data_IF_993592211202
#
_entry.id   IF_993592211202
#
_cell.length_a   1.000
_cell.length_b   1.000
_cell.length_c   1.000
_cell.angle_alpha   90.00
_cell.angle_beta   90.00
_cell.angle_gamma   90.00
#
_symmetry.space_group_name_H-M   'P 1'
#
loop_
_entity.id
_entity.type
_entity.pdbx_description
1 polymer ?
#
# COMPACT_ATOMS: atom_id res chain seq x y z
N UNK A 1 -16.64 81.52 -4.00
CA UNK A 1 -16.74 80.65 -4.24
C UNK A 1 -16.38 79.34 -4.51
N UNK A 2 -15.55 78.71 -3.55
CA UNK A 2 -14.91 77.62 -4.14
C UNK A 2 -15.73 76.33 -3.65
N UNK A 3 -15.44 75.52 -5.44
CA UNK A 3 -16.47 74.07 -5.68
C UNK A 3 -15.64 73.14 -4.81
N UNK A 4 -15.61 71.98 -4.01
CA UNK A 4 -14.69 71.22 -3.75
C UNK A 4 -15.00 69.93 -4.75
N UNK A 5 -14.40 69.42 -5.50
CA UNK A 5 -13.85 68.26 -6.58
C UNK A 5 -14.28 67.00 -5.60
N UNK A 6 -15.22 66.01 -6.30
CA UNK A 6 -15.62 64.58 -5.70
C UNK A 6 -14.00 63.53 -6.04
N UNK A 7 -13.48 62.80 -5.08
CA UNK A 7 -12.43 62.03 -4.73
C UNK A 7 -13.29 60.59 -5.32
N UNK A 8 -13.12 60.77 -6.47
CA UNK A 8 -13.42 59.13 -7.33
C UNK A 8 -12.66 57.90 -6.19
N UNK A 9 -13.29 57.04 -5.47
CA UNK A 9 -12.95 55.76 -5.33
C UNK A 9 -12.99 55.09 -5.80
N UNK A 10 -11.72 54.18 -6.50
CA UNK A 10 -12.11 53.18 -7.25
C UNK A 10 -11.41 51.80 -6.70
N UNK A 11 -12.55 51.24 -5.99
CA UNK A 11 -12.50 49.97 -5.34
C UNK A 11 -11.83 49.03 -6.56
N UNK A 12 -10.42 48.41 -6.23
CA UNK A 12 -10.36 47.25 -6.81
C UNK A 12 -11.05 46.25 -6.46
N UNK A 13 -11.61 45.20 -6.54
CA UNK A 13 -12.04 44.04 -6.31
C UNK A 13 -10.99 42.93 -6.80
N UNK A 14 -9.87 42.70 -6.13
CA UNK A 14 -9.41 41.44 -6.55
C UNK A 14 -10.26 40.49 -6.38
N UNK A 15 -10.50 39.96 -7.51
CA UNK A 15 -11.04 38.44 -7.46
C UNK A 15 -10.21 37.72 -7.47
N UNK A 16 -9.69 37.37 -5.71
CA UNK A 16 -8.66 36.00 -5.42
C UNK A 16 -9.39 34.61 -6.32
N UNK A 17 -9.56 34.24 -7.68
CA UNK A 17 -9.19 32.81 -8.17
C UNK A 17 -8.50 32.04 -7.00
N UNK A 18 -9.00 31.00 -5.66
CA UNK A 18 -8.45 30.33 -5.35
C UNK A 18 -8.79 28.97 -6.30
N UNK A 19 -7.30 29.14 -6.68
CA UNK A 19 -7.46 27.43 -7.89
C UNK A 19 -7.41 26.20 -6.55
N UNK A 20 -8.75 25.61 -6.78
CA UNK A 20 -9.03 24.52 -6.03
C UNK A 20 -8.19 23.40 -6.45
N UNK A 21 -6.96 22.97 -5.29
CA UNK A 21 -6.29 21.92 -5.42
C UNK A 21 -7.25 20.40 -6.40
N UNK A 22 -6.31 20.18 -7.18
CA UNK A 22 -7.29 19.00 -7.93
C UNK A 22 -7.29 17.86 -6.92
N UNK A 23 -7.98 17.38 -6.00
CA UNK A 23 -7.82 16.10 -5.69
C UNK A 23 -7.32 14.60 -6.00
N UNK A 24 -6.69 14.27 -5.57
CA UNK A 24 -5.74 13.15 -6.23
C UNK A 24 -7.25 11.77 -5.90
N UNK A 25 -7.27 11.12 -7.31
CA UNK A 25 -8.11 9.89 -7.67
C UNK A 25 -7.25 8.85 -8.23
N UNK A 26 -7.35 7.75 -7.56
CA UNK A 26 -6.92 6.69 -9.02
C UNK A 26 -8.03 6.06 -9.54
N UNK A 27 -7.87 5.23 -9.80
CA UNK A 27 -8.72 4.69 -11.76
C UNK A 27 -8.45 3.08 -11.39
N UNK A 28 -6.91 2.57 -10.94
CA UNK A 28 -6.69 1.31 -11.29
C UNK A 28 -4.99 1.44 -10.66
N UNK A 29 -5.31 0.26 -10.70
CA UNK A 29 -3.47 -0.67 -10.57
C UNK A 29 -3.11 -1.64 -11.77
N UNK A 30 -2.28 -1.42 -12.36
CA UNK A 30 -1.42 -2.93 -12.97
C UNK A 30 -0.21 -3.71 -12.18
N UNK A 31 -0.12 -4.66 -12.06
CA UNK A 31 0.67 -5.52 -11.52
C UNK A 31 2.16 -5.48 -13.19
N UNK A 32 2.97 -5.14 -12.15
CA UNK A 32 4.20 -5.31 -13.06
C UNK A 32 5.37 -6.54 -12.66
N UNK A 33 5.36 -6.81 -11.43
CA UNK A 33 6.32 -8.06 -11.56
C UNK A 33 5.33 -8.75 -10.36
N UNK A 34 5.79 -10.00 -9.73
CA UNK A 34 5.59 -10.62 -8.36
C UNK A 34 6.39 -11.79 -8.21
N UNK A 35 6.18 -12.19 -7.03
CA UNK A 35 7.32 -13.42 -6.64
C UNK A 35 8.44 -13.37 -5.21
N UNK A 36 9.04 -13.58 -5.22
CA UNK A 36 10.44 -13.31 -4.26
C UNK A 36 11.26 -12.38 -4.47
N UNK A 37 11.12 -11.33 -3.37
CA UNK A 37 11.93 -9.90 -4.13
C UNK A 37 12.59 -9.52 -2.81
N UNK A 38 13.42 -8.77 -2.85
CA UNK A 38 14.47 -7.86 -2.08
C UNK A 38 14.27 -6.87 -2.12
N UNK A 39 14.58 -6.30 -0.98
CA UNK A 39 14.41 -4.84 -0.28
C UNK A 39 15.40 -4.23 1.05
N UNK A 40 15.28 -3.09 1.28
CA UNK A 40 15.94 -2.52 2.10
C UNK A 40 14.60 -2.04 2.80
N UNK A 41 14.15 -2.76 3.94
CA UNK A 41 12.90 -2.42 5.23
C UNK A 41 13.85 -1.61 6.94
N UNK A 42 12.67 -0.97 6.50
CA UNK A 42 12.25 -0.23 8.43
C UNK A 42 11.00 -1.11 9.15
N UNK A 43 11.36 -1.66 9.55
CA UNK A 43 10.16 -2.29 11.03
C UNK A 43 9.59 -1.26 11.60
N UNK A 44 8.26 -0.99 11.84
CA UNK A 44 7.02 -0.46 12.51
C UNK A 44 6.35 -1.22 13.26
N UNK A 45 6.40 -0.98 14.62
CA UNK A 45 5.31 -1.94 15.26
C UNK A 45 3.88 -1.60 14.70
N UNK A 46 3.48 -2.28 14.74
CA UNK A 46 1.56 -2.21 14.63
C UNK A 46 0.97 -2.78 15.68
N UNK A 47 0.08 -2.86 16.38
CA UNK A 47 -0.87 -3.53 17.09
C UNK A 47 -1.79 -4.03 16.65
N UNK A 48 -2.25 -3.72 14.82
CA UNK A 48 -3.56 -3.73 14.62
C UNK A 48 -3.53 -4.44 13.58
N UNK A 49 -2.16 -5.22 13.02
CA UNK A 49 -1.77 -6.43 12.40
C UNK A 49 -1.47 -7.57 13.21
N UNK A 50 -1.93 -8.95 12.90
CA UNK A 50 -1.58 -9.94 13.23
C UNK A 50 0.04 -10.40 13.94
N UNK A 51 0.54 -10.06 13.20
CA UNK A 51 2.31 -9.99 13.54
C UNK A 51 2.97 -8.93 15.15
N UNK A 52 1.52 -7.54 15.11
CA UNK A 52 2.44 -7.01 15.77
C UNK A 52 3.46 -5.70 15.29
N UNK A 53 3.65 -5.72 14.02
CA UNK A 53 4.50 -4.98 13.44
C UNK A 53 4.47 -5.24 11.55
N UNK A 54 5.00 -3.96 11.26
CA UNK A 54 4.83 -4.32 9.50
C UNK A 54 5.98 -3.31 9.22
N UNK A 55 6.87 -3.52 7.75
CA UNK A 55 7.76 -3.21 7.34
C UNK A 55 7.25 -2.14 6.27
N UNK A 56 8.30 -0.94 6.27
CA UNK A 56 8.21 0.01 5.01
C UNK A 56 9.20 -0.61 4.09
N UNK A 57 9.48 -0.94 2.59
CA UNK A 57 10.08 -1.63 2.07
C UNK A 57 10.90 -0.01 0.87
N UNK A 58 11.90 0.24 0.99
CA UNK A 58 12.89 0.87 -0.03
C UNK A 58 13.85 0.13 -1.12
N UNK A 59 13.99 0.49 -2.33
CA UNK A 59 15.54 -0.14 -3.11
C UNK A 59 14.91 -1.53 -3.30
N UNK A 60 13.68 -1.48 -3.81
CA UNK A 60 13.24 -3.07 -4.13
C UNK A 60 13.29 -3.31 -5.35
N UNK A 61 14.28 -4.16 -5.08
CA UNK A 61 14.62 -5.17 -6.14
C UNK A 61 13.37 -6.45 -7.14
N UNK A 62 12.95 -6.19 -8.36
CA UNK A 62 11.85 -6.90 -8.55
C UNK A 62 12.88 -9.08 -8.67
N UNK A 63 11.71 -9.54 -9.03
CA UNK A 63 12.51 -11.02 -8.97
C UNK A 63 13.00 -11.36 -10.80
N UNK A 64 14.19 -11.82 -10.37
CA UNK A 64 13.99 -11.98 -12.11
C UNK A 64 13.40 -12.66 -12.89
N UNK A 65 12.17 -13.60 -12.22
CA UNK A 65 11.05 -14.55 -12.75
C UNK A 65 10.00 -14.43 -11.82
N UNK A 66 9.21 -14.06 -12.55
CA UNK A 66 7.72 -14.20 -12.02
C UNK A 66 7.27 -15.39 -11.14
N UNK A 67 7.19 -15.31 -10.29
CA UNK A 67 6.37 -16.81 -9.59
C UNK A 67 5.41 -16.12 -8.56
N UNK A 68 4.49 -17.23 -8.14
CA UNK A 68 3.46 -17.33 -7.37
C UNK A 68 3.68 -18.35 -6.24
N UNK A 69 4.47 -19.59 -6.55
CA UNK A 69 4.79 -20.55 -5.88
C UNK A 69 5.65 -19.84 -4.55
N UNK A 70 5.69 -19.76 -3.74
CA UNK A 70 6.43 -19.96 -2.40
C UNK A 70 6.94 -20.54 -1.80
N UNK A 71 8.35 -20.63 -1.51
CA UNK A 71 8.86 -21.55 -0.40
C UNK A 71 9.16 -20.74 0.64
N UNK A 72 8.12 -21.32 2.28
CA UNK A 72 8.87 -20.82 3.65
C UNK A 72 10.20 -21.27 4.08
N UNK A 73 11.06 -19.77 3.88
CA UNK A 73 12.49 -19.92 4.52
C UNK A 73 12.48 -19.05 5.20
N UNK A 74 13.30 -18.44 6.16
CA UNK A 74 13.76 -16.79 7.47
C UNK A 74 13.54 -16.18 5.85
N UNK A 75 13.53 -14.96 6.66
CA UNK A 75 13.70 -14.07 5.93
C UNK A 75 13.04 -13.62 4.41
N UNK A 76 12.51 -14.71 3.92
CA UNK A 76 11.80 -14.35 2.47
C UNK A 76 10.66 -13.61 2.34
N UNK A 77 10.90 -12.45 1.44
CA UNK A 77 10.14 -11.24 1.06
C UNK A 77 9.12 -11.65 -0.20
N UNK A 78 8.31 -11.32 -0.29
CA UNK A 78 7.61 -12.04 -1.33
C UNK A 78 5.95 -11.19 -1.73
N UNK A 79 5.56 -10.29 -2.79
CA UNK A 79 5.03 -9.54 -2.76
C UNK A 79 4.93 -9.19 -4.96
N UNK A 80 4.37 -8.31 -4.88
CA UNK A 80 4.40 -7.60 -6.30
C UNK A 80 4.37 -6.33 -6.48
N UNK A 81 5.14 -6.03 -7.65
CA UNK A 81 4.98 -4.54 -8.22
C UNK A 81 4.12 -4.29 -8.89
N UNK A 82 3.64 -2.76 -8.46
CA UNK A 82 2.73 -2.64 -9.44
C UNK A 82 2.61 -0.31 -9.92
N UNK A 83 2.19 -0.49 -11.12
CA UNK A 83 1.41 1.06 -11.36
C UNK A 83 0.50 1.56 -11.09
N UNK A 84 0.27 2.60 -10.30
CA UNK A 84 -0.92 3.22 -9.66
C UNK A 84 -1.19 4.07 -11.08
N UNK A 85 -2.59 3.80 -11.95
CA UNK A 85 -3.31 4.65 -12.54
C UNK A 85 -4.60 5.97 -11.80
N UNK A 86 -3.73 7.24 -12.06
CA UNK A 86 -5.04 8.13 -11.66
C UNK A 86 -4.23 9.61 -11.62
N UNK A 87 -4.53 10.63 -11.38
CA UNK A 87 -3.80 12.05 -11.45
C UNK A 87 -4.39 12.94 -10.38
N UNK A 88 -3.45 13.96 -9.80
CA UNK A 88 -2.16 14.00 -10.92
C UNK A 88 -1.31 12.87 -10.71
N UNK A 89 -0.31 12.56 -11.16
CA UNK A 89 0.97 12.12 -11.96
C UNK A 89 1.72 12.24 -10.40
N UNK A 90 1.90 11.65 -9.62
CA UNK A 90 2.99 11.62 -8.34
C UNK A 90 2.51 11.78 -7.15
N UNK A 91 1.24 12.39 -7.15
CA UNK A 91 0.12 12.63 -6.26
C UNK A 91 -0.12 11.51 -5.20
N UNK A 92 0.31 11.64 -4.02
CA UNK A 92 0.01 10.77 -2.66
C UNK A 92 -1.22 10.23 -2.30
N UNK A 93 -1.81 9.10 -2.26
CA UNK A 93 -2.65 8.47 -1.83
C UNK A 93 -3.00 7.15 -0.96
N UNK A 94 -3.48 7.65 -0.08
CA UNK A 94 -3.76 6.31 1.19
C UNK A 94 -4.56 4.97 0.35
N UNK A 95 -3.97 4.17 0.11
CA UNK A 95 -4.89 3.04 -0.08
C UNK A 95 -4.87 1.70 1.18
N UNK A 96 -5.59 0.85 0.99
CA UNK A 96 -6.14 0.17 1.93
C UNK A 96 -5.38 -1.07 1.34
N UNK A 97 -4.79 -1.74 2.30
CA UNK A 97 -3.89 -3.41 1.98
C UNK A 97 -4.46 -4.58 2.87
N UNK A 98 -5.16 -5.34 1.99
CA UNK A 98 -5.81 -6.52 2.33
C UNK A 98 -4.89 -7.85 2.32
N UNK A 99 -4.39 -8.28 3.62
CA UNK A 99 -3.71 -9.91 3.27
C UNK A 99 -4.82 -10.89 3.72
N UNK A 100 -5.23 -11.97 2.56
CA UNK A 100 -5.53 -12.74 3.28
C UNK A 100 -4.85 -14.04 3.59
N UNK A 101 -5.16 -14.46 4.92
CA UNK A 101 -4.28 -15.87 4.81
C UNK A 101 -5.68 -17.43 4.95
N UNK A 102 -4.96 -18.30 4.40
CA UNK A 102 -5.35 -20.04 4.58
C UNK A 102 -6.15 -20.03 5.43
N UNK A 103 -6.53 -21.40 5.78
CA UNK A 103 -6.84 -22.01 7.21
C UNK A 103 -5.76 -22.54 7.80
N UNK A 104 -5.51 -22.51 9.19
CA UNK A 104 -6.40 -21.92 10.58
C UNK A 104 -6.46 -20.00 10.40
N UNK A 105 -5.73 -19.63 9.78
CA UNK A 105 -4.97 -18.16 9.80
C UNK A 105 -3.66 -17.74 10.27
N UNK A 106 -3.64 -16.50 10.53
CA UNK A 106 -2.34 -15.77 11.23
C UNK A 106 -2.31 -16.40 12.75
N UNK A 107 -1.32 -16.70 13.57
CA UNK A 107 -1.77 -16.63 15.03
C UNK A 107 -1.19 -15.31 15.27
N UNK A 108 -2.10 -14.90 16.26
CA UNK A 108 -2.13 -13.84 17.53
C UNK A 108 -1.26 -14.12 18.38
N UNK A 109 0.13 -13.29 18.43
CA UNK A 109 0.89 -13.39 18.98
C UNK A 109 0.48 -14.13 20.57
N UNK A 110 0.80 -15.21 21.39
CA UNK A 110 0.59 -14.99 22.52
C UNK A 110 -0.60 -15.93 22.88
N UNK A 111 -1.82 -15.73 22.13
CA UNK A 111 -2.80 -15.78 22.00
C UNK A 111 -4.10 -17.13 21.96
N UNK A 112 -3.19 -18.29 21.34
CA UNK A 112 -3.44 -19.15 20.91
C UNK A 112 -5.01 -18.71 19.60
N UNK A 113 -5.20 -17.30 19.27
CA UNK A 113 -6.76 -17.24 18.27
C UNK A 113 -5.50 -17.11 16.73
N UNK A 114 -6.39 -16.89 15.81
CA UNK A 114 -5.98 -16.94 14.59
C UNK A 114 -6.70 -15.63 13.93
N UNK A 115 -6.22 -15.33 13.24
CA UNK A 115 -6.37 -13.89 12.18
C UNK A 115 -6.68 -14.19 11.05
N UNK A 116 -7.89 -14.01 9.95
CA UNK A 116 -7.59 -14.52 8.75
C UNK A 116 -7.53 -13.88 7.69
N UNK A 117 -7.55 -12.31 8.07
CA UNK A 117 -6.97 -11.09 7.63
C UNK A 117 -6.40 -10.19 7.91
N UNK A 118 -5.45 -9.35 7.60
CA UNK A 118 -4.66 -8.10 8.15
C UNK A 118 -5.31 -6.99 7.11
N UNK A 119 -5.71 -5.81 7.54
CA UNK A 119 -6.39 -5.00 6.62
C UNK A 119 -5.10 -3.71 7.13
N UNK A 120 -4.38 -2.65 6.50
CA UNK A 120 -3.45 -1.18 6.80
C UNK A 120 -3.60 -0.88 5.39
N UNK A 121 -3.66 0.65 6.10
CA UNK A 121 -4.02 1.82 5.46
C UNK A 121 -1.73 2.20 5.19
N UNK A 122 -1.72 2.48 3.68
CA UNK A 122 -0.67 2.85 3.35
C UNK A 122 -0.47 3.49 2.03
N UNK A 123 0.48 4.71 2.29
CA UNK A 123 0.54 5.55 1.30
C UNK A 123 1.47 5.37 0.03
N UNK A 124 0.56 5.73 -1.13
CA UNK A 124 1.61 5.33 -1.93
C UNK A 124 1.74 6.25 -3.71
N UNK A 125 2.30 6.51 -4.33
CA UNK A 125 2.55 7.53 -5.07
C UNK A 125 1.84 7.47 -6.49
N UNK A 126 0.78 8.07 -7.05
CA UNK A 126 0.21 7.71 -8.86
C UNK A 126 1.30 7.57 -9.58
N UNK A 127 1.62 6.53 -10.35
CA UNK A 127 2.41 6.03 -11.30
C UNK A 127 3.31 4.77 -11.07
N UNK A 128 4.58 4.37 -11.61
CA UNK A 128 5.12 3.11 -11.08
C UNK A 128 5.88 3.20 -10.13
N UNK A 129 6.92 2.46 -9.78
CA UNK A 129 7.72 1.75 -8.80
C UNK A 129 7.12 1.85 -7.17
N UNK A 130 5.49 1.16 -7.38
CA UNK A 130 5.00 0.94 -6.09
C UNK A 130 4.82 -0.58 -5.97
N UNK A 131 5.06 -0.48 -4.45
CA UNK A 131 4.81 -2.76 -4.38
C UNK A 131 4.39 -2.70 -2.67
N UNK A 132 3.89 -3.92 -2.83
CA UNK A 132 2.94 -4.64 -1.93
C UNK A 132 3.77 -5.96 -1.65
N UNK A 133 3.98 -6.17 -0.30
CA UNK A 133 4.57 -7.58 0.23
C UNK A 133 4.44 -7.85 1.57
N UNK A 134 5.13 -9.36 1.57
CA UNK A 134 4.99 -9.61 3.35
C UNK A 134 6.58 -10.16 3.35
N UNK A 135 7.03 -10.16 4.68
CA UNK A 135 8.25 -10.42 5.00
C UNK A 135 8.34 -11.88 6.13
N UNK A 136 8.97 -12.88 5.43
CA UNK A 136 8.69 -14.04 6.61
C UNK A 136 9.46 -13.99 7.78
N UNK A 137 8.70 -13.88 8.76
CA UNK A 137 9.50 -13.87 10.30
C UNK A 137 10.21 -15.30 10.72
N UNK A 138 11.54 -15.62 10.65
CA UNK A 138 12.13 -16.55 11.12
C UNK A 138 11.88 -17.18 12.06
N UNK A 139 11.63 -16.53 13.36
CA UNK A 139 11.38 -17.37 14.81
C UNK A 139 9.80 -17.97 14.86
N UNK A 140 9.12 -17.56 13.55
CA UNK A 140 7.46 -17.66 14.08
C UNK A 140 7.56 -18.82 12.52
N UNK A 141 8.38 -19.17 12.01
CA UNK A 141 8.02 -19.82 10.35
C UNK A 141 7.14 -21.29 10.60
N UNK A 142 7.50 -22.23 11.82
CA UNK A 142 6.45 -23.18 12.36
C UNK A 142 4.98 -22.96 12.16
N UNK A 143 4.87 -21.76 12.21
CA UNK A 143 3.32 -21.39 12.35
C UNK A 143 2.90 -20.93 11.27
N UNK A 144 3.70 -20.51 10.58
CA UNK A 144 3.27 -19.50 9.51
C UNK A 144 1.92 -20.37 8.40
N UNK A 145 0.55 -20.37 8.25
CA UNK A 145 0.21 -20.97 6.92
C UNK A 145 0.24 -21.12 5.94
N UNK A 146 0.07 -22.22 5.39
CA UNK A 146 0.71 -22.47 3.97
C UNK A 146 -0.69 -22.64 3.34
N UNK A 147 -0.53 -23.04 2.14
CA UNK A 147 -1.63 -23.09 1.42
C UNK A 147 -1.85 -21.06 0.65
N UNK A 148 -2.99 -21.08 -0.31
CA UNK A 148 -3.23 -20.12 -1.08
C UNK A 148 -3.63 -18.27 0.15
N UNK A 149 -2.67 -17.52 -0.10
CA UNK A 149 -2.58 -16.36 0.38
C UNK A 149 -3.11 -15.11 -0.47
N UNK A 150 -3.97 -14.50 -0.51
CA UNK A 150 -4.51 -13.14 -1.27
C UNK A 150 -4.22 -12.10 -0.96
N UNK A 151 -3.73 -11.33 -1.32
CA UNK A 151 -3.09 -9.86 -1.31
C UNK A 151 -4.13 -9.02 -2.38
N UNK A 152 -4.46 -7.85 -1.97
CA UNK A 152 -5.38 -6.98 -2.63
C UNK A 152 -5.19 -5.51 -2.15
N UNK A 153 -5.43 -4.61 -3.27
CA UNK A 153 -5.35 -3.21 -3.30
C UNK A 153 -6.35 -2.53 -3.20
N UNK A 154 -6.95 -2.06 -2.60
CA UNK A 154 -8.34 -0.81 -2.43
C UNK A 154 -7.38 0.52 -2.70
N UNK A 155 -9.11 1.19 -3.46
CA UNK A 155 -9.25 2.62 -3.24
C UNK A 155 -10.73 2.59 -2.72
N UNK A 156 -11.08 3.24 -1.24
CA UNK A 156 -12.20 3.06 -0.29
C UNK A 156 -12.82 1.68 -1.00
N UNK A 157 -14.01 1.62 -1.70
CA UNK A 157 -14.39 0.71 -1.75
C UNK A 157 -14.25 -0.31 -2.77
N UNK A 158 -13.64 -0.03 -3.80
CA UNK A 158 -13.05 -0.47 -4.76
C UNK A 158 -11.87 -1.02 -4.98
N UNK A 159 -11.64 -2.43 -5.21
CA UNK A 159 -10.58 -3.05 -5.57
C UNK A 159 -10.02 -2.83 -6.98
N UNK A 160 -8.45 -2.19 -6.49
CA UNK A 160 -7.93 -2.28 -8.02
C UNK A 160 -7.08 -3.52 -8.24
N UNK A 161 -6.47 -3.99 -7.53
CA UNK A 161 -5.51 -5.30 -8.10
C UNK A 161 -5.78 -6.60 -6.67
N UNK A 162 -5.80 -7.61 -7.27
CA UNK A 162 -5.14 -8.74 -6.29
C UNK A 162 -4.23 -9.50 -6.77
N UNK A 163 -3.77 -10.45 -6.64
CA UNK A 163 -2.54 -11.54 -6.18
C UNK A 163 -2.36 -12.60 -5.22
N UNK A 164 -2.73 -13.66 -5.75
CA UNK A 164 -2.87 -15.17 -5.12
C UNK A 164 -1.54 -15.29 -5.41
N UNK A 165 -0.70 -16.21 -4.05
CA UNK A 165 0.76 -16.69 -3.67
C UNK A 165 0.56 -18.00 -3.23
N UNK A 166 1.21 -19.25 -3.56
CA UNK A 166 0.53 -20.41 -2.65
C UNK A 166 2.20 -20.76 -2.22
N UNK A 167 1.83 -20.81 -1.01
CA UNK A 167 2.81 -21.17 0.04
C UNK A 167 3.38 -22.32 0.53
N UNK A 168 4.51 -23.01 0.17
CA UNK A 168 4.75 -24.08 0.91
C UNK A 168 5.68 -24.16 1.67
N UNK A 169 6.16 -25.22 2.17
CA UNK A 169 7.09 -25.74 3.19
C UNK A 169 8.16 -26.36 2.57
N UNK A 170 9.33 -26.72 2.96
CA UNK A 170 10.63 -26.91 2.15
C UNK A 170 10.68 -28.47 1.90
#
# INVERSE_FOLDING_TARGET
MRFPLPMLFVVFLMSGQSASAQQASVTGAKISWFGNYTSKSKVIKDSAISTGKHSIDSETVAPKVNSDQITLTPNTKFGFGFTLTGKPLHSRVVLRQVYKYPSPGMPIGGTGTFKRSDELPFTYAIGPGNAMGYTIGGQFLPQWPTGVWTFQLWSGANLLTEKNFTLSRP
#
